data_IF_313072052124
#
_entry.id   IF_313072052124
#
_cell.length_a   1.000
_cell.length_b   1.000
_cell.length_c   1.000
_cell.angle_alpha   90.00
_cell.angle_beta   90.00
_cell.angle_gamma   90.00
#
_symmetry.space_group_name_H-M   'P 1'
#
loop_
_entity.id
_entity.type
_entity.pdbx_description
1 polymer ?
#
# COMPACT_ATOMS: atom_id res chain seq x y z
N UNK A 1 25.97 17.63 4.85
CA UNK A 1 24.29 18.78 4.82
C UNK A 1 23.11 18.16 5.18
N UNK A 2 23.24 18.75 6.10
CA UNK A 2 21.39 18.43 6.61
C UNK A 2 21.12 19.18 7.90
N UNK A 3 21.50 20.72 7.23
CA UNK A 3 21.73 21.74 9.00
C UNK A 3 20.95 22.63 8.80
N UNK A 4 19.45 22.27 7.83
CA UNK A 4 18.59 22.84 8.10
C UNK A 4 17.33 22.48 8.46
N UNK A 5 15.79 23.01 9.41
CA UNK A 5 15.39 22.42 9.53
C UNK A 5 14.28 21.53 8.54
N UNK A 6 14.17 20.45 8.37
CA UNK A 6 13.18 19.84 7.93
C UNK A 6 11.73 20.58 7.49
N UNK A 7 11.58 21.00 6.02
CA UNK A 7 9.78 21.28 6.27
C UNK A 7 8.88 20.46 6.12
N UNK A 8 8.20 20.23 7.66
CA UNK A 8 7.04 19.73 7.81
C UNK A 8 5.84 20.06 6.61
N UNK A 9 5.49 19.57 5.71
CA UNK A 9 4.44 19.72 4.83
C UNK A 9 3.22 19.01 5.22
N UNK A 10 1.70 19.59 5.84
CA UNK A 10 0.57 19.14 6.56
C UNK A 10 -0.21 18.42 4.69
N UNK A 11 0.17 17.19 4.52
CA UNK A 11 -0.41 16.56 3.28
C UNK A 11 -2.28 16.68 3.23
N UNK A 12 -3.10 17.08 4.06
CA UNK A 12 -4.31 16.84 4.19
C UNK A 12 -4.66 18.41 3.94
N UNK A 13 -3.71 19.27 3.77
CA UNK A 13 -4.84 20.59 3.59
C UNK A 13 -3.74 20.95 1.87
N UNK A 14 -3.05 20.03 1.35
CA UNK A 14 -2.74 20.15 -0.39
C UNK A 14 -3.85 19.75 -1.21
N UNK A 15 -4.40 20.25 -2.01
CA UNK A 15 -5.13 19.65 -3.03
C UNK A 15 -4.11 18.51 -4.25
N UNK A 16 -5.22 17.66 -4.18
CA UNK A 16 -5.17 16.26 -5.04
C UNK A 16 -4.27 16.56 -6.23
N UNK A 17 -4.31 17.51 -7.30
CA UNK A 17 -4.22 18.01 -8.42
C UNK A 17 -2.56 18.48 -8.10
N UNK A 18 -2.79 19.59 -7.33
CA UNK A 18 -0.71 19.77 -6.59
C UNK A 18 -0.16 18.67 -6.30
N UNK A 19 -0.65 17.71 -5.51
CA UNK A 19 0.18 16.42 -5.04
C UNK A 19 0.23 15.40 -6.90
N UNK A 20 -0.41 15.43 -7.55
CA UNK A 20 -0.53 14.69 -9.21
C UNK A 20 0.41 15.50 -9.51
N UNK A 21 1.67 16.51 -8.97
CA UNK A 21 2.66 17.17 -10.07
C UNK A 21 3.83 16.52 -9.13
N UNK A 22 3.67 15.87 -7.82
CA UNK A 22 5.14 15.70 -6.95
C UNK A 22 5.43 13.85 -7.85
N UNK A 23 5.10 13.74 -8.89
CA UNK A 23 6.04 12.62 -9.20
C UNK A 23 6.51 12.00 -8.83
N UNK A 24 7.26 11.00 -8.49
CA UNK A 24 7.28 9.68 -7.81
C UNK A 24 6.97 9.54 -6.06
N UNK A 25 7.00 10.75 -5.35
CA UNK A 25 6.36 10.80 -4.42
C UNK A 25 4.60 10.86 -4.34
N UNK A 26 4.53 11.74 -5.48
CA UNK A 26 2.83 12.11 -5.79
C UNK A 26 1.97 10.38 -5.18
N UNK A 27 2.17 9.18 -5.78
CA UNK A 27 1.56 8.17 -5.44
C UNK A 27 1.25 7.64 -3.61
N UNK A 28 2.08 7.87 -3.22
CA UNK A 28 2.36 7.59 -1.22
C UNK A 28 1.87 8.90 -0.81
N UNK A 29 1.88 10.14 -1.44
CA UNK A 29 1.18 11.19 -0.52
C UNK A 29 -0.14 10.99 -0.63
N UNK A 30 -0.90 11.16 -2.09
CA UNK A 30 -2.15 10.58 -2.47
C UNK A 30 -2.47 9.55 -1.28
N UNK A 31 -1.98 8.31 -1.16
CA UNK A 31 -2.68 7.36 -0.35
C UNK A 31 -2.39 7.48 1.44
N UNK A 32 -1.65 8.21 1.61
CA UNK A 32 -1.30 8.51 2.77
C UNK A 32 -2.42 9.93 3.20
N UNK A 33 -2.73 10.75 2.29
CA UNK A 33 -3.91 11.92 2.67
C UNK A 33 -5.37 10.87 2.77
N UNK A 34 -6.14 9.58 2.07
CA UNK A 34 -6.84 9.21 2.20
C UNK A 34 -6.88 7.94 2.39
N UNK A 35 -5.87 7.44 3.10
CA UNK A 35 -5.85 6.18 3.65
C UNK A 35 -7.10 5.94 4.71
N UNK A 36 -7.58 6.90 5.46
CA UNK A 36 -8.63 7.05 6.49
C UNK A 36 -9.69 7.53 5.85
N UNK A 37 -10.01 7.05 4.38
CA UNK A 37 -11.55 8.20 4.14
C UNK A 37 -12.01 6.86 3.59
N UNK A 38 -13.38 6.79 3.34
CA UNK A 38 -14.14 5.30 3.59
C UNK A 38 -13.92 5.18 1.79
N UNK A 39 -13.98 5.78 1.08
CA UNK A 39 -14.14 5.45 -0.47
C UNK A 39 -12.42 5.66 -1.09
N UNK A 40 -12.15 5.00 -1.12
CA UNK A 40 -10.78 4.41 -2.01
C UNK A 40 -10.96 4.21 -3.22
N UNK A 41 -12.03 3.79 -3.64
CA UNK A 41 -12.74 4.06 -4.97
C UNK A 41 -12.47 5.10 -6.06
N UNK A 42 -12.94 5.91 -5.11
CA UNK A 42 -12.32 7.75 -6.08
C UNK A 42 -11.11 8.38 -5.95
N UNK A 43 -10.41 7.31 -6.07
CA UNK A 43 -9.16 7.98 -6.22
C UNK A 43 -8.44 6.82 -7.77
N UNK A 44 -9.00 5.63 -7.20
CA UNK A 44 -8.37 5.07 -8.97
C UNK A 44 -8.07 5.30 -9.84
N UNK A 45 -8.69 6.58 -9.92
CA UNK A 45 -8.53 7.24 -11.46
C UNK A 45 -7.26 7.93 -11.57
N UNK A 46 -7.35 8.76 -10.14
CA UNK A 46 -5.93 9.52 -10.22
C UNK A 46 -4.49 8.64 -9.99
N UNK A 47 -4.76 7.18 -8.93
CA UNK A 47 -3.37 6.39 -8.83
C UNK A 47 -2.96 5.61 -9.99
N UNK A 48 -4.45 4.99 -11.11
CA UNK A 48 -4.21 4.69 -12.09
C UNK A 48 -3.30 5.38 -13.31
N UNK A 49 -3.37 7.15 -13.53
CA UNK A 49 -2.89 8.21 -13.78
C UNK A 49 -1.52 7.97 -13.13
N UNK A 50 -0.92 8.07 -11.99
CA UNK A 50 0.23 8.18 -11.61
C UNK A 50 1.01 6.95 -12.25
N UNK A 51 0.23 5.63 -11.70
CA UNK A 51 1.14 4.08 -12.61
C UNK A 51 1.62 4.32 -13.86
N UNK A 52 0.40 4.82 -14.82
CA UNK A 52 0.34 4.91 -15.93
C UNK A 52 2.05 6.15 -16.69
N UNK A 53 1.93 7.42 -15.67
CA UNK A 53 3.29 7.94 -15.86
C UNK A 53 4.42 7.35 -15.64
N UNK A 54 4.66 6.35 -15.05
CA UNK A 54 5.67 5.55 -15.15
C UNK A 54 6.60 5.96 -13.81
N UNK A 55 6.35 6.91 -12.87
CA UNK A 55 7.29 7.19 -11.77
C UNK A 55 7.64 6.75 -10.41
N UNK A 56 6.92 4.83 -10.74
CA UNK A 56 6.71 4.36 -9.49
C UNK A 56 7.54 3.13 -9.79
N UNK A 57 8.59 3.03 -9.11
CA UNK A 57 9.40 1.61 -9.89
C UNK A 57 8.60 0.22 -8.57
N UNK A 58 9.17 -0.79 -8.54
CA UNK A 58 8.65 -2.14 -8.05
C UNK A 58 8.16 -2.33 -6.48
N UNK A 59 9.89 -1.42 -6.54
CA UNK A 59 10.28 -1.61 -4.65
C UNK A 59 9.19 -0.16 -3.66
N UNK A 60 8.65 0.84 -4.64
CA UNK A 60 7.77 1.91 -4.45
C UNK A 60 6.67 1.08 -3.96
N UNK A 61 5.95 0.81 -5.28
CA UNK A 61 4.69 0.02 -5.50
C UNK A 61 4.40 -1.09 -4.33
N UNK A 62 5.41 -1.80 -4.27
CA UNK A 62 5.77 -2.58 -3.21
C UNK A 62 5.43 -2.43 -1.29
N UNK A 63 5.96 -1.07 -1.27
CA UNK A 63 6.09 -0.22 -0.25
C UNK A 63 4.42 0.03 -0.15
N UNK A 64 3.82 0.84 -1.34
CA UNK A 64 2.47 1.32 -1.38
C UNK A 64 1.51 0.06 -0.57
N UNK A 65 1.47 -1.22 -1.42
CA UNK A 65 0.83 -2.14 -1.03
C UNK A 65 1.00 -2.60 0.15
N UNK A 66 1.97 -2.37 0.93
CA UNK A 66 2.00 -2.73 2.58
C UNK A 66 1.70 -2.07 3.09
N UNK A 67 1.77 -0.81 2.84
CA UNK A 67 1.53 0.29 3.54
C UNK A 67 -0.59 -0.03 3.65
N UNK A 68 -1.02 -0.14 2.33
CA UNK A 68 -2.47 0.11 2.26
C UNK A 68 -2.64 -1.53 2.66
N UNK A 69 -2.11 -2.60 3.13
CA UNK A 69 -2.43 -3.86 3.90
C UNK A 69 -2.58 -3.70 5.08
N UNK A 70 -2.02 -2.60 5.70
CA UNK A 70 -1.56 -2.62 7.07
C UNK A 70 -2.39 -1.58 8.11
N UNK A 71 -3.16 -0.63 7.16
CA UNK A 71 -3.53 0.67 7.45
C UNK A 71 -5.18 0.43 7.12
N UNK A 72 -5.23 -0.08 5.83
CA UNK A 72 -6.35 -0.19 5.49
C UNK A 72 -7.55 -1.65 5.81
N UNK A 73 -9.14 -1.51 5.52
CA UNK A 73 -9.74 -2.49 5.21
C UNK A 73 -9.12 -3.38 4.32
N UNK A 74 -8.63 -5.22 4.38
CA UNK A 74 -8.32 -5.85 3.72
C UNK A 74 -9.70 -6.31 2.34
N UNK A 75 -10.79 -5.96 3.24
CA UNK A 75 -11.80 -6.36 2.26
C UNK A 75 -11.89 -5.14 0.92
N UNK A 76 -11.50 -4.16 1.52
CA UNK A 76 -11.63 -2.61 0.20
C UNK A 76 -10.29 -3.08 -0.63
N UNK A 77 -9.43 -3.05 0.02
CA UNK A 77 -7.89 -3.62 -0.91
C UNK A 77 -7.90 -4.18 -1.81
N UNK A 78 -8.28 -5.47 -1.99
CA UNK A 78 -8.74 -6.73 -2.67
C UNK A 78 -9.23 -6.11 -4.32
N UNK A 79 -10.40 -5.31 -3.84
CA UNK A 79 -11.64 -4.55 -4.71
C UNK A 79 -10.52 -3.57 -5.49
N UNK A 80 -9.64 -2.53 -4.50
CA UNK A 80 -9.23 -1.33 -5.08
C UNK A 80 -8.23 -1.88 -6.15
N UNK A 81 -7.37 -2.44 -5.77
CA UNK A 81 -6.61 -3.24 -6.72
C UNK A 81 -6.94 -3.78 -7.96
N UNK A 82 -8.38 -4.25 -7.92
CA UNK A 82 -8.46 -5.81 -9.07
C UNK A 82 -9.51 -4.44 -9.75
N UNK A 83 -9.73 -3.40 -9.25
CA UNK A 83 -9.97 -1.63 -10.12
C UNK A 83 -9.18 -1.51 -11.01
N UNK A 84 -8.06 -0.58 -10.11
CA UNK A 84 -6.79 -0.34 -10.78
C UNK A 84 -6.45 -1.24 -11.98
N UNK A 85 -6.08 -2.17 -11.82
CA UNK A 85 -5.63 -3.42 -12.59
C UNK A 85 -6.40 -3.75 -13.84
N UNK A 86 -7.49 -3.45 -14.13
CA UNK A 86 -8.74 -3.42 -14.83
C UNK A 86 -8.73 -2.47 -15.63
N UNK A 87 -8.32 -1.06 -14.99
CA UNK A 87 -8.28 0.28 -15.69
C UNK A 87 -6.83 0.47 -16.12
N UNK A 88 -5.48 -0.30 -15.67
CA UNK A 88 -4.24 -0.27 -16.35
C UNK A 88 -3.83 -1.54 -17.10
N UNK A 89 -4.12 -2.31 -17.68
CA UNK A 89 -4.18 -3.56 -18.94
C UNK A 89 -2.12 -3.70 -18.74
N UNK A 90 -1.73 -2.39 -18.87
CA UNK A 90 -0.05 -2.45 -19.03
C UNK A 90 0.77 -2.60 -17.62
N UNK A 91 -0.31 -2.36 -16.32
CA UNK A 91 0.12 -2.61 -14.99
C UNK A 91 -0.24 -3.62 -14.71
N UNK A 92 -1.17 -4.37 -14.88
CA UNK A 92 -1.88 -5.38 -14.37
C UNK A 92 -1.11 -6.74 -13.91
N UNK A 93 -0.11 -7.42 -15.10
CA UNK A 93 0.29 -8.36 -14.46
C UNK A 93 1.52 -7.91 -13.56
N UNK A 94 2.11 -6.73 -13.40
CA UNK A 94 2.81 -6.50 -12.39
C UNK A 94 2.62 -6.55 -10.80
N UNK A 95 1.09 -5.74 -10.88
CA UNK A 95 0.33 -5.84 -10.19
C UNK A 95 0.04 -6.98 -8.87
N UNK A 96 -0.59 -8.14 -9.82
CA UNK A 96 -0.91 -9.16 -9.73
C UNK A 96 0.27 -9.92 -9.04
N UNK A 97 1.32 -9.52 -9.88
CA UNK A 97 2.44 -10.22 -9.00
C UNK A 97 2.89 -9.85 -7.77
N UNK A 98 3.13 -8.55 -7.37
CA UNK A 98 3.23 -7.84 -6.17
C UNK A 98 1.88 -8.16 -4.90
N UNK A 99 0.70 -8.15 -5.37
CA UNK A 99 -0.47 -8.84 -4.89
C UNK A 99 -0.26 -10.11 -4.14
N UNK A 100 0.23 -11.21 -5.28
CA UNK A 100 0.42 -12.79 -5.17
C UNK A 100 1.93 -12.87 -4.13
N UNK A 101 2.79 -12.00 -4.28
CA UNK A 101 4.12 -12.34 -3.42
C UNK A 101 3.89 -11.59 -1.36
N UNK A 102 2.85 -10.73 -1.93
CA UNK A 102 2.20 -10.25 -0.59
C UNK A 102 1.74 -11.03 0.45
N UNK A 103 0.71 -12.09 -0.34
CA UNK A 103 -0.42 -13.50 -0.17
C UNK A 103 0.52 -14.23 0.58
N UNK A 104 1.53 -14.48 -0.28
CA UNK A 104 3.03 -16.05 0.14
C UNK A 104 3.62 -15.25 1.58
N UNK A 105 3.70 -14.26 1.42
CA UNK A 105 4.17 -13.41 2.46
C UNK A 105 3.66 -13.65 3.47
N UNK A 106 2.27 -13.17 3.59
CA UNK A 106 1.16 -13.40 4.77
C UNK A 106 0.85 -14.11 5.05
N UNK A 107 1.26 -15.25 4.37
CA UNK A 107 0.77 -16.80 4.30
C UNK A 107 2.47 -17.61 5.43
N UNK A 108 3.35 -17.05 5.08
CA UNK A 108 4.54 -17.65 5.40
C UNK A 108 4.39 -17.14 7.02
N UNK A 109 4.05 -15.60 7.57
CA UNK A 109 4.15 -15.31 8.86
C UNK A 109 3.20 -15.48 9.23
N UNK A 110 1.74 -15.55 9.05
CA UNK A 110 0.91 -16.45 9.87
C UNK A 110 1.06 -17.79 10.17
N UNK A 111 2.00 -18.52 9.53
CA UNK A 111 1.73 -20.01 9.68
C UNK A 111 3.36 -19.95 10.89
N UNK A 112 4.29 -19.18 10.84
CA UNK A 112 5.18 -19.09 12.23
C UNK A 112 4.48 -18.49 13.44
N UNK A 113 3.73 -17.36 13.06
CA UNK A 113 2.92 -16.99 14.24
C UNK A 113 2.25 -17.89 14.98
N UNK A 114 1.47 -18.90 14.32
CA UNK A 114 0.86 -20.15 14.97
C UNK A 114 1.54 -21.07 15.34
N UNK A 115 2.82 -21.85 15.04
CA UNK A 115 3.45 -22.52 15.46
C UNK A 115 4.10 -22.08 16.58
N UNK A 116 4.33 -20.58 16.86
CA UNK A 116 4.97 -20.15 18.05
C UNK A 116 4.37 -20.08 19.09
N UNK A 117 2.92 -19.67 18.48
CA UNK A 117 1.71 -19.74 20.17
C UNK A 117 1.61 -21.29 20.26
N UNK A 118 1.36 -22.27 19.31
CA UNK A 118 1.17 -23.62 19.91
C UNK A 118 2.29 -23.69 20.84
N UNK A 119 3.66 -23.56 20.52
CA UNK A 119 4.91 -23.63 21.51
C UNK A 119 4.83 -22.97 22.73
N UNK A 120 4.21 -22.07 22.82
CA UNK A 120 3.93 -21.03 23.90
C UNK A 120 2.66 -21.94 25.24
N UNK A 121 1.49 -22.09 23.77
CA UNK A 121 0.44 -22.91 24.72
C UNK A 121 0.78 -24.10 25.57
N UNK A 122 1.62 -25.11 24.49
CA UNK A 122 2.24 -26.06 24.77
C UNK A 122 2.98 -26.35 26.44
N UNK A 123 3.76 -25.20 26.28
CA UNK A 123 5.06 -24.83 27.91
C UNK A 123 4.14 -24.63 28.63
N UNK A 124 3.00 -23.39 28.24
CA UNK A 124 2.35 -22.90 29.56
C UNK A 124 1.40 -23.98 30.57
N UNK A 125 1.09 -25.20 29.34
CA UNK A 125 0.21 -26.31 30.05
C UNK A 125 1.03 -27.57 30.88
N UNK A 126 2.39 -27.00 30.59
CA UNK A 126 3.56 -28.39 31.24
C UNK A 126 4.20 -27.20 32.34
N UNK A 127 3.55 -26.01 33.33
CA UNK A 127 3.67 -25.37 34.38
C UNK A 127 2.38 -26.34 35.19
#
# INVERSE_FOLDING_TARGET
MYTEAFPLVDITIVPDDEIMQHRRIALLELIQKHIRDRDLIGMVDRITTLLVRGFTNDSQLQTLFNYLLQCGDTSRFTRFIEEIAERSPLQKERLMTIAERLRQEGHQIGWQEGMHEQAIKIALRML
#
